data_IF_766420734912
#
_entry.id   IF_766420734912
#
_cell.length_a   1.000
_cell.length_b   1.000
_cell.length_c   1.000
_cell.angle_alpha   90.00
_cell.angle_beta   90.00
_cell.angle_gamma   90.00
#
_symmetry.space_group_name_H-M   'P 1'
#
loop_
_entity.id
_entity.type
_entity.pdbx_description
1 polymer ?
#
# COMPACT_ATOMS: atom_id res chain seq x y z
N UNK A 1 -7.20 -17.04 -9.34
CA UNK A 1 -5.90 -17.61 -8.00
C UNK A 1 -6.37 -16.72 -7.13
N UNK A 2 -6.60 -14.96 -6.81
CA UNK A 2 -7.15 -14.07 -6.05
C UNK A 2 -8.25 -14.62 -5.18
N UNK A 3 -9.38 -15.40 -5.42
CA UNK A 3 -9.97 -16.17 -4.86
C UNK A 3 -10.00 -17.37 -4.32
N UNK A 4 -8.88 -18.10 -4.98
CA UNK A 4 -8.42 -18.85 -4.28
C UNK A 4 -7.97 -18.66 -3.03
N UNK A 5 -6.94 -17.93 -3.02
CA UNK A 5 -5.88 -17.47 -2.27
C UNK A 5 -6.56 -16.50 -0.62
N UNK A 6 -8.00 -15.97 -0.90
CA UNK A 6 -8.38 -15.13 -0.06
C UNK A 6 -9.28 -16.32 0.70
N UNK A 7 -10.05 -17.56 -0.28
CA UNK A 7 -10.82 -18.30 1.15
C UNK A 7 -9.95 -19.17 1.79
N UNK A 8 -8.29 -19.81 1.14
CA UNK A 8 -7.89 -19.89 2.26
C UNK A 8 -6.90 -19.44 3.05
N UNK A 9 -6.77 -17.83 3.34
CA UNK A 9 -6.44 -17.18 4.25
C UNK A 9 -7.41 -16.53 5.38
N UNK A 10 -8.37 -16.42 4.77
CA UNK A 10 -9.91 -16.07 5.40
C UNK A 10 -9.65 -15.97 7.01
N UNK A 11 -10.00 -17.58 7.02
CA UNK A 11 -10.40 -18.50 8.73
C UNK A 11 -9.11 -17.83 9.66
N UNK A 12 -7.88 -17.42 8.93
CA UNK A 12 -6.76 -16.92 10.12
C UNK A 12 -6.18 -15.75 10.09
N UNK A 13 -6.31 -14.79 9.19
CA UNK A 13 -6.30 -13.59 9.03
C UNK A 13 -6.78 -12.39 9.52
N UNK A 14 -6.30 -11.36 10.10
CA UNK A 14 -6.56 -10.50 10.74
C UNK A 14 -6.98 -9.35 9.83
N UNK A 15 -6.55 -9.46 8.47
CA UNK A 15 -6.61 -8.74 7.64
C UNK A 15 -6.20 -8.83 6.27
N UNK A 16 -6.39 -8.64 4.95
CA UNK A 16 -6.06 -9.79 3.41
C UNK A 16 -5.19 -8.54 2.52
N UNK A 17 -4.13 -8.62 2.52
CA UNK A 17 -3.85 -7.62 1.17
C UNK A 17 -3.96 -8.23 -0.02
N UNK A 18 -4.44 -8.03 -1.05
CA UNK A 18 -4.71 -7.72 -2.37
C UNK A 18 -3.57 -7.12 -3.20
N UNK A 19 -2.37 -7.92 -3.65
CA UNK A 19 -1.31 -7.48 -4.26
C UNK A 19 -1.36 -7.20 -5.30
N UNK A 20 -2.04 -5.96 -6.63
CA UNK A 20 -1.90 -6.22 -7.81
C UNK A 20 -0.76 -5.40 -8.19
N UNK A 21 0.62 -5.08 -7.81
CA UNK A 21 1.46 -4.19 -7.52
C UNK A 21 3.02 -4.71 -7.84
N UNK A 22 3.25 -5.74 -7.55
CA UNK A 22 4.56 -6.11 -7.62
C UNK A 22 4.89 -6.08 -9.22
N UNK A 23 6.25 -5.05 -9.77
CA UNK A 23 6.96 -5.70 -10.47
C UNK A 23 7.36 -6.48 -11.06
N UNK A 24 7.62 -7.44 -10.16
CA UNK A 24 8.32 -8.73 -10.36
C UNK A 24 7.81 -9.86 -11.12
N UNK A 25 6.25 -9.47 -11.07
CA UNK A 25 5.49 -10.88 -11.66
C UNK A 25 4.84 -10.12 -12.73
N UNK A 26 4.85 -10.76 -14.09
CA UNK A 26 4.50 -10.56 -15.89
C UNK A 26 3.15 -9.89 -15.62
N UNK A 27 2.92 -8.86 -16.04
CA UNK A 27 1.39 -8.14 -16.36
C UNK A 27 0.90 -8.03 -15.33
N UNK A 28 1.33 -8.56 -13.63
CA UNK A 28 0.25 -7.82 -12.82
C UNK A 28 -0.59 -6.41 -12.64
N UNK A 29 0.30 -5.36 -13.13
CA UNK A 29 0.33 -4.02 -12.77
C UNK A 29 -0.37 -3.56 -13.49
N UNK A 30 -1.18 -4.20 -15.07
CA UNK A 30 -2.30 -4.26 -15.82
C UNK A 30 -3.63 -4.33 -14.46
N UNK A 31 -3.60 -5.13 -13.64
CA UNK A 31 -4.66 -5.48 -12.98
C UNK A 31 -4.96 -3.75 -11.87
N UNK A 32 -4.13 -2.92 -12.34
CA UNK A 32 -4.76 -1.57 -11.98
C UNK A 32 -5.40 -0.34 -12.89
N UNK A 33 -5.57 -1.13 -14.28
CA UNK A 33 -6.24 -0.67 -15.31
C UNK A 33 -8.04 -0.41 -14.49
N UNK A 34 -8.33 0.65 -15.03
CA UNK A 34 -9.78 0.66 -14.34
C UNK A 34 -10.85 -0.12 -14.63
N UNK A 35 -11.00 -0.82 -15.54
CA UNK A 35 -12.15 -1.94 -16.11
C UNK A 35 -11.79 -2.89 -15.45
N UNK A 36 -10.44 -3.65 -15.43
CA UNK A 36 -9.87 -4.76 -14.87
C UNK A 36 -9.66 -4.56 -13.37
N UNK A 37 -9.73 -3.61 -12.55
CA UNK A 37 -9.77 -3.47 -11.74
C UNK A 37 -10.71 -3.48 -11.04
N UNK A 38 -11.78 -2.47 -11.64
CA UNK A 38 -13.45 -2.56 -10.61
C UNK A 38 -14.37 -3.72 -10.92
N UNK A 39 -13.80 -4.95 -12.13
CA UNK A 39 -14.31 -6.47 -12.03
C UNK A 39 -13.67 -7.22 -10.87
N UNK A 40 -12.26 -6.79 -11.02
CA UNK A 40 -11.82 -7.95 -9.63
C UNK A 40 -12.12 -7.41 -8.19
N UNK A 41 -12.64 -5.91 -7.60
CA UNK A 41 -12.82 -4.97 -6.27
C UNK A 41 -14.19 -6.08 -6.76
N UNK A 42 -15.42 -5.89 -7.48
CA UNK A 42 -16.54 -6.25 -6.85
C UNK A 42 -16.49 -7.91 -7.04
N UNK A 43 -15.86 -8.74 -7.90
CA UNK A 43 -15.61 -10.26 -7.33
C UNK A 43 -15.00 -10.50 -6.04
N UNK A 44 -14.15 -9.44 -5.56
CA UNK A 44 -13.53 -9.67 -4.05
C UNK A 44 -14.85 -9.59 -2.89
N UNK A 45 -15.06 -8.49 -3.36
CA UNK A 45 -16.37 -7.86 -1.91
C UNK A 45 -17.77 -8.88 -2.45
N UNK A 46 -17.82 -9.64 -3.39
CA UNK A 46 -18.93 -10.34 -2.96
C UNK A 46 -18.45 -12.07 -2.49
N UNK A 47 -17.12 -12.14 -3.00
CA UNK A 47 -16.03 -13.38 -2.22
C UNK A 47 -16.18 -13.50 -0.48
N UNK A 48 -15.89 -11.60 -0.54
CA UNK A 48 -15.01 -11.55 1.38
C UNK A 48 -17.12 -11.48 1.87
N UNK A 49 -18.18 -10.97 1.27
CA UNK A 49 -19.43 -11.07 2.10
C UNK A 49 -20.13 -13.02 2.19
N UNK A 50 -19.74 -13.58 1.57
CA UNK A 50 -19.58 -14.84 1.44
C UNK A 50 -18.99 -15.53 2.81
N UNK A 51 -17.63 -14.89 2.52
CA UNK A 51 -16.79 -15.76 3.80
C UNK A 51 -17.36 -15.16 4.90
N UNK A 52 -17.56 -14.12 5.33
CA UNK A 52 -17.97 -13.34 6.32
C UNK A 52 -19.33 -13.96 7.00
N UNK A 53 -20.31 -14.35 6.45
CA UNK A 53 -21.19 -15.15 6.63
C UNK A 53 -20.64 -16.59 6.88
N UNK A 54 -19.43 -17.26 6.46
CA UNK A 54 -19.30 -18.14 6.61
C UNK A 54 -18.72 -18.40 7.84
N UNK A 55 -17.94 -17.51 7.88
CA UNK A 55 -16.72 -17.89 9.41
C UNK A 55 -17.32 -16.83 10.73
N UNK A 56 -18.18 -16.37 10.30
CA UNK A 56 -18.89 -15.27 11.73
C UNK A 56 -18.15 -14.13 11.87
N UNK A 57 -17.15 -13.56 10.77
CA UNK A 57 -16.18 -12.75 11.07
C UNK A 57 -15.80 -11.82 9.59
N UNK A 58 -15.99 -10.62 9.87
CA UNK A 58 -15.33 -10.10 8.81
C UNK A 58 -13.63 -9.66 8.53
N UNK A 59 -13.15 -10.09 7.80
CA UNK A 59 -11.95 -10.04 7.70
C UNK A 59 -11.60 -8.76 6.61
N UNK A 60 -10.82 -7.44 7.31
CA UNK A 60 -10.56 -6.52 6.30
C UNK A 60 -9.71 -6.79 4.73
N UNK A 61 -10.28 -6.40 3.72
CA UNK A 61 -9.14 -6.37 2.08
C UNK A 61 -8.71 -4.90 1.92
N UNK A 62 -7.37 -4.93 1.77
CA UNK A 62 -6.47 -3.90 1.60
C UNK A 62 -5.71 -4.20 0.28
N UNK A 63 -5.76 -2.91 -0.65
CA UNK A 63 -5.45 -3.17 -1.59
C UNK A 63 -3.83 -2.62 -2.17
N UNK A 64 -2.69 -3.20 -2.42
CA UNK A 64 -1.64 -2.37 -2.23
C UNK A 64 -1.68 -2.09 -4.04
N UNK A 65 -0.95 -0.93 -4.16
CA UNK A 65 -0.74 -0.34 -5.34
C UNK A 65 0.38 0.27 -5.44
N UNK A 66 0.68 0.81 -7.02
CA UNK A 66 2.43 0.42 -7.29
C UNK A 66 2.82 2.24 -7.32
N UNK A 67 4.05 2.45 -6.85
CA UNK A 67 4.00 3.89 -7.08
C UNK A 67 4.07 4.62 -8.58
N UNK A 68 4.32 3.75 -9.37
CA UNK A 68 4.56 4.54 -10.97
C UNK A 68 3.09 4.21 -11.47
N UNK A 69 2.49 5.37 -11.22
CA UNK A 69 1.05 5.54 -11.58
C UNK A 69 0.92 6.93 -11.96
N UNK A 70 0.01 7.25 -12.31
CA UNK A 70 -0.07 8.68 -13.07
C UNK A 70 -1.19 9.27 -12.25
N UNK A 71 -1.10 10.49 -12.63
CA UNK A 71 -2.28 11.16 -11.19
C UNK A 71 -3.69 10.75 -11.64
N UNK A 72 -3.76 10.94 -12.83
CA UNK A 72 -4.98 10.66 -13.44
C UNK A 72 -5.40 8.67 -12.96
N UNK A 73 -4.69 8.07 -12.85
CA UNK A 73 -4.55 6.57 -12.44
C UNK A 73 -4.48 6.40 -11.48
N UNK A 74 -4.23 7.18 -10.33
CA UNK A 74 -4.68 7.37 -8.58
C UNK A 74 -5.69 7.57 -8.76
N UNK A 75 -6.57 8.72 -9.07
CA UNK A 75 -7.36 9.32 -8.93
C UNK A 75 -8.13 8.24 -9.18
N UNK A 76 -8.46 7.68 -10.65
CA UNK A 76 -9.03 6.56 -10.60
C UNK A 76 -9.29 5.08 -9.89
N UNK A 77 -8.00 4.96 -9.11
CA UNK A 77 -8.01 3.47 -8.60
C UNK A 77 -8.63 4.10 -6.80
N UNK A 78 -8.57 5.17 -6.38
CA UNK A 78 -9.27 5.68 -5.45
C UNK A 78 -10.95 5.97 -5.69
N UNK A 79 -11.54 6.23 -6.40
CA UNK A 79 -12.54 6.04 -6.72
C UNK A 79 -13.57 5.31 -6.91
N UNK A 80 -12.68 4.09 -7.27
CA UNK A 80 -12.60 2.49 -7.33
C UNK A 80 -12.89 1.79 -6.13
N UNK A 81 -12.05 2.07 -5.42
CA UNK A 81 -11.96 1.79 -3.88
C UNK A 81 -13.43 2.04 -3.27
N UNK A 82 -13.20 3.46 -3.06
CA UNK A 82 -14.86 4.31 -2.48
C UNK A 82 -16.19 3.62 -2.84
N UNK A 83 -16.12 3.02 -4.14
CA UNK A 83 -17.70 2.73 -5.02
C UNK A 83 -17.76 1.34 -4.34
N UNK A 84 -16.56 0.29 -4.32
CA UNK A 84 -16.47 -0.94 -3.66
C UNK A 84 -16.33 -0.91 -2.31
N UNK A 85 -16.35 0.36 -1.59
CA UNK A 85 -16.45 0.01 0.13
C UNK A 85 -15.01 -1.09 0.44
N UNK A 86 -13.60 -0.65 -0.10
CA UNK A 86 -12.91 -1.60 0.36
C UNK A 86 -12.14 -0.98 1.78
N UNK A 87 -11.46 -2.20 2.39
CA UNK A 87 -11.54 -1.35 3.91
C UNK A 87 -9.60 -1.09 3.92
N UNK A 88 -9.14 -0.97 3.00
CA UNK A 88 -7.82 -0.07 3.10
C UNK A 88 -7.19 -0.04 1.58
N UNK A 89 -5.78 0.87 1.72
CA UNK A 89 -4.76 0.80 0.95
C UNK A 89 -3.50 1.19 1.47
N UNK A 90 -2.25 0.31 0.67
CA UNK A 90 -1.59 0.23 0.82
C UNK A 90 -0.49 1.06 0.19
N UNK A 91 0.25 2.41 0.06
CA UNK A 91 0.97 3.31 -0.70
C UNK A 91 2.28 2.76 0.02
N UNK A 92 3.40 2.76 -1.00
CA UNK A 92 3.01 1.79 -2.27
C UNK A 92 4.14 0.42 -1.96
N UNK A 93 3.92 0.06 -3.34
CA UNK A 93 5.19 -1.37 -3.41
C UNK A 93 6.16 -0.60 -3.85
N UNK A 94 7.05 -1.07 -4.78
CA UNK A 94 8.62 -1.12 -5.00
C UNK A 94 7.99 -0.39 -6.38
N UNK A 95 9.41 0.68 -6.67
CA UNK A 95 9.30 0.85 -8.04
C UNK A 95 10.17 0.45 -9.29
N UNK A 96 9.82 0.44 -10.34
CA UNK A 96 10.83 0.61 -11.74
C UNK A 96 11.68 1.80 -11.87
N UNK A 97 11.45 2.48 -11.52
CA UNK A 97 12.18 3.40 -11.86
C UNK A 97 13.63 3.29 -10.92
N UNK A 98 14.64 4.03 -11.85
CA UNK A 98 15.99 4.06 -11.31
C UNK A 98 16.82 5.87 -11.11
N UNK A 99 15.64 6.29 -10.35
CA UNK A 99 16.16 7.52 -10.29
C UNK A 99 16.71 7.77 -9.06
N UNK A 100 18.08 8.97 -8.81
CA UNK A 100 19.34 8.55 -7.94
C UNK A 100 19.83 7.57 -7.79
N UNK A 101 19.45 6.37 -8.50
CA UNK A 101 20.80 5.03 -8.54
C UNK A 101 21.74 4.71 -9.31
N UNK A 102 21.00 5.36 -10.44
CA UNK A 102 21.89 5.38 -11.96
C UNK A 102 22.90 4.93 -12.10
N UNK A 103 23.94 5.58 -11.56
CA UNK A 103 25.75 5.65 -11.26
C UNK A 103 25.91 4.33 -10.53
N UNK A 104 25.48 2.92 -9.99
CA UNK A 104 25.60 1.89 -9.30
C UNK A 104 25.55 1.15 -10.37
N UNK A 105 26.26 0.02 -10.64
CA UNK A 105 26.18 -1.55 -11.53
C UNK A 105 24.73 -1.63 -11.21
N UNK A 106 24.42 -2.37 -9.64
CA UNK A 106 23.60 -3.11 -9.68
C UNK A 106 22.03 -2.00 -10.46
N UNK A 107 21.81 -0.79 -10.78
CA UNK A 107 20.58 -0.14 -11.28
C UNK A 107 20.29 -1.01 -12.43
N UNK A 108 20.92 -1.60 -12.99
CA UNK A 108 20.52 -2.61 -14.17
C UNK A 108 19.89 -3.91 -13.92
N UNK A 109 19.74 -4.19 -12.73
CA UNK A 109 18.95 -5.61 -12.25
C UNK A 109 17.77 -5.64 -11.74
N UNK A 110 17.27 -6.60 -12.84
CA UNK A 110 15.60 -6.33 -12.72
C UNK A 110 14.53 -6.24 -11.57
N UNK A 111 13.38 -6.28 -10.96
CA UNK A 111 12.85 -6.09 -9.97
C UNK A 111 12.68 -4.45 -9.64
N UNK A 112 12.22 -4.49 -8.29
CA UNK A 112 11.70 -3.10 -8.19
C UNK A 112 12.89 -2.60 -7.08
N UNK A 113 13.17 -1.21 -7.26
CA UNK A 113 13.66 -0.33 -5.82
C UNK A 113 12.92 0.21 -4.44
N UNK A 114 13.57 0.06 -3.90
CA UNK A 114 13.21 -0.16 -2.93
C UNK A 114 14.24 0.88 -2.11
N UNK A 115 13.72 1.19 -0.68
CA UNK A 115 14.66 2.31 0.29
C UNK A 115 14.12 3.79 -0.13
N UNK A 116 15.50 4.34 0.58
CA UNK A 116 15.68 5.76 0.13
C UNK A 116 15.17 6.22 -1.02
N UNK A 117 15.63 5.89 -2.19
CA UNK A 117 15.11 6.39 -3.66
C UNK A 117 13.65 6.47 -3.67
N UNK A 118 12.86 5.60 -3.11
CA UNK A 118 11.37 5.96 -3.12
C UNK A 118 10.87 6.54 -2.55
N UNK A 119 11.62 7.18 -1.27
CA UNK A 119 10.66 7.68 -0.09
C UNK A 119 9.87 8.85 -0.64
N UNK A 120 10.29 10.16 -1.93
CA UNK A 120 9.67 11.25 -2.45
C UNK A 120 8.38 10.59 -3.24
N UNK A 121 8.37 9.51 -4.16
CA UNK A 121 7.43 8.95 -5.12
C UNK A 121 6.53 8.55 -4.09
N UNK A 122 6.91 7.70 -2.83
CA UNK A 122 5.64 7.79 -2.50
C UNK A 122 4.95 8.11 -1.26
N UNK A 123 5.47 8.82 -1.34
CA UNK A 123 4.66 9.75 -0.49
C UNK A 123 4.09 10.89 -1.21
N UNK A 124 3.94 11.06 -2.43
CA UNK A 124 3.23 12.02 -3.22
C UNK A 124 2.18 11.21 -3.71
N UNK A 125 2.23 9.78 -4.03
CA UNK A 125 1.36 8.88 -4.30
C UNK A 125 0.40 8.71 -3.10
N UNK A 126 0.95 8.74 -2.18
CA UNK A 126 -0.09 8.76 -0.63
C UNK A 126 -1.19 9.68 -0.49
N UNK A 127 -0.18 11.35 -0.40
CA UNK A 127 -1.28 12.29 -0.60
C UNK A 127 -1.93 12.39 -1.28
N UNK A 128 -1.97 12.22 -2.77
CA UNK A 128 -2.63 12.36 -4.07
C UNK A 128 -3.87 11.00 -3.56
N UNK A 129 -3.73 9.96 -2.81
CA UNK A 129 -4.29 9.02 -2.10
C UNK A 129 -5.30 9.78 -1.54
N UNK A 130 -4.99 10.21 -0.33
CA UNK A 130 -5.50 10.69 1.00
C UNK A 130 -6.52 12.48 0.39
N UNK A 131 -6.01 13.19 -0.57
CA UNK A 131 -6.69 14.16 -0.92
C UNK A 131 -7.98 13.73 -2.02
N UNK A 132 -8.09 12.31 -2.71
CA UNK A 132 -9.26 11.99 -3.07
C UNK A 132 -10.49 11.21 -2.24
N UNK A 133 -9.56 10.42 -1.01
CA UNK A 133 -10.09 9.38 -0.20
C UNK A 133 -10.96 10.14 1.15
N UNK A 134 -10.79 11.47 1.30
CA UNK A 134 -10.92 12.33 2.28
C UNK A 134 -11.17 11.31 3.49
N UNK A 135 -10.22 10.82 3.97
CA UNK A 135 -10.20 10.02 5.13
C UNK A 135 -11.46 8.77 5.10
N UNK A 136 -12.20 8.61 4.22
CA UNK A 136 -13.25 7.52 4.15
C UNK A 136 -12.35 6.07 4.08
N UNK A 137 -11.17 5.77 3.96
CA UNK A 137 -10.72 4.58 3.64
C UNK A 137 -9.41 5.05 4.45
N UNK A 138 -8.75 3.87 5.45
CA UNK A 138 -7.56 3.94 5.98
C UNK A 138 -6.24 3.53 4.21
N UNK A 139 -5.22 4.82 5.08
CA UNK A 139 -3.92 4.13 4.00
C UNK A 139 -3.03 3.99 5.06
N UNK A 140 -2.35 2.80 4.78
CA UNK A 140 -1.34 2.60 5.36
C UNK A 140 0.24 3.08 4.25
N UNK A 141 1.08 3.70 4.62
CA UNK A 141 2.24 4.48 3.96
C UNK A 141 3.15 3.56 4.48
N UNK A 142 3.96 3.66 2.66
CA UNK A 142 4.75 2.01 2.69
C UNK A 142 6.12 2.76 1.36
N UNK A 143 7.69 2.57 1.72
CA UNK A 143 7.81 2.79 1.07
C UNK A 143 9.01 4.19 0.94
N UNK A 144 10.38 3.77 0.81
CA UNK A 144 11.43 4.99 1.76
C UNK A 144 11.29 5.28 2.90
N UNK A 145 10.93 4.57 4.07
CA UNK A 145 11.03 4.91 5.32
C UNK A 145 12.56 4.15 6.34
N UNK A 146 13.53 5.55 5.86
CA UNK A 146 14.85 4.81 6.57
C UNK A 146 15.02 5.30 8.08
N UNK A 147 14.09 6.39 8.20
CA UNK A 147 14.52 7.31 9.75
C UNK A 147 12.95 7.60 10.21
N UNK A 148 12.95 8.01 11.57
CA UNK A 148 11.60 8.42 12.62
C UNK A 148 11.14 9.40 11.78
N UNK A 149 12.08 10.14 11.01
CA UNK A 149 11.02 11.25 10.27
C UNK A 149 10.95 11.26 9.23
N UNK A 150 11.18 10.23 8.49
CA UNK A 150 10.42 9.58 7.30
C UNK A 150 9.02 9.09 7.37
N UNK A 151 8.88 8.40 8.52
CA UNK A 151 7.51 7.64 9.05
C UNK A 151 6.71 9.46 9.53
N UNK A 152 7.15 9.87 10.23
CA UNK A 152 6.37 11.48 10.61
C UNK A 152 6.13 11.62 9.13
N UNK A 153 7.06 12.28 8.32
CA UNK A 153 6.32 12.54 6.93
C UNK A 153 5.31 12.17 6.15
N UNK A 154 5.38 10.73 6.61
CA UNK A 154 4.26 9.88 6.13
C UNK A 154 2.54 9.67 6.32
N UNK A 155 2.82 10.14 8.27
CA UNK A 155 1.59 10.23 8.99
C UNK A 155 1.04 11.61 8.81
N UNK A 156 2.20 13.21 8.71
CA UNK A 156 2.00 14.08 7.72
C UNK A 156 1.35 14.13 6.59
N UNK A 157 1.46 13.55 5.50
CA UNK A 157 1.28 13.00 3.81
C UNK A 157 -0.40 12.28 4.27
N UNK A 158 -1.19 12.07 5.30
CA UNK A 158 -2.05 11.19 5.22
C UNK A 158 -2.29 9.64 5.78
N UNK A 159 -1.23 9.09 5.94
CA UNK A 159 -0.80 8.03 6.67
C UNK A 159 -1.84 7.52 7.75
N UNK A 160 -2.72 6.77 7.75
CA UNK A 160 -3.37 6.07 9.14
C UNK A 160 -2.11 4.98 9.49
N UNK A 161 -1.31 4.42 8.97
CA UNK A 161 -0.51 3.29 9.43
C UNK A 161 0.64 2.94 8.52
N UNK A 162 1.66 3.09 9.26
CA UNK A 162 2.75 2.97 8.82
C UNK A 162 3.52 1.47 8.75
N UNK A 163 4.17 0.96 7.46
CA UNK A 163 4.90 -0.61 7.50
C UNK A 163 6.05 -0.20 6.71
N UNK A 164 6.79 -0.83 6.98
CA UNK A 164 8.57 -0.72 7.29
C UNK A 164 8.75 -2.27 6.74
N UNK A 165 10.01 -1.98 5.60
CA UNK A 165 10.36 -3.32 4.96
C UNK A 165 12.06 -3.00 4.57
N UNK A 166 12.28 -2.63 3.93
CA UNK A 166 13.83 -1.97 3.67
C UNK A 166 14.42 -1.21 5.31
N UNK A 167 14.06 -0.25 5.58
CA UNK A 167 14.94 0.66 6.92
C UNK A 167 14.67 -0.59 7.84
N UNK A 168 13.62 -1.41 8.17
CA UNK A 168 13.81 -2.58 9.23
C UNK A 168 14.95 -3.46 8.88
N UNK A 169 15.50 -3.87 7.66
CA UNK A 169 16.76 -4.38 6.86
C UNK A 169 17.97 -4.03 7.70
N UNK A 170 17.87 -2.90 7.49
CA UNK A 170 19.41 -2.25 7.67
C UNK A 170 19.24 -1.30 9.04
N UNK A 171 17.89 -1.29 10.02
CA UNK A 171 18.70 -1.26 11.90
C UNK A 171 17.69 -1.85 12.52
N UNK A 172 17.76 -2.93 12.10
CA UNK A 172 17.22 -3.96 12.95
C UNK A 172 16.00 -3.66 13.43
N UNK A 173 15.22 -4.59 14.59
CA UNK A 173 14.34 -4.71 14.94
C UNK A 173 13.70 -3.65 16.16
N UNK A 174 14.49 -2.73 16.56
CA UNK A 174 14.54 -1.34 17.41
C UNK A 174 14.47 -0.15 16.75
N UNK A 175 14.22 -0.19 15.45
CA UNK A 175 13.81 0.80 14.32
C UNK A 175 12.30 0.84 14.66
N UNK A 176 11.35 -0.49 14.79
CA UNK A 176 10.21 -0.43 14.91
C UNK A 176 10.29 0.59 16.32
N UNK A 177 10.26 -0.02 17.11
CA UNK A 177 10.36 1.10 18.40
C UNK A 177 10.82 2.59 18.49
N UNK A 178 11.36 2.74 17.56
CA UNK A 178 11.90 4.63 17.26
C UNK A 178 10.97 5.00 16.80
N UNK A 179 10.17 4.26 15.59
CA UNK A 179 9.21 4.86 14.71
C UNK A 179 7.73 5.09 15.29
N UNK A 180 7.67 3.81 16.51
CA UNK A 180 6.36 3.95 17.42
C UNK A 180 6.43 4.92 18.09
N UNK A 181 7.80 5.22 18.81
CA UNK A 181 7.70 6.59 19.43
C UNK A 181 7.84 7.77 18.74
N UNK A 182 8.35 7.71 17.70
CA UNK A 182 8.18 9.19 17.05
C UNK A 182 6.57 9.39 16.43
N UNK A 183 6.13 8.60 15.91
CA UNK A 183 4.51 9.07 15.18
C UNK A 183 3.67 9.05 16.64
N UNK A 184 4.21 8.49 17.31
CA UNK A 184 2.65 8.07 18.49
C UNK A 184 2.87 9.62 19.66
N UNK A 185 4.34 9.82 19.30
CA UNK A 185 4.80 11.40 20.31
C UNK A 185 4.43 12.83 19.52
N UNK A 186 3.97 12.93 18.43
CA UNK A 186 3.39 14.12 17.43
C UNK A 186 1.89 13.23 17.24
N UNK A 187 0.85 13.53 17.73
CA UNK A 187 -0.33 12.77 17.40
C UNK A 187 -0.80 13.99 16.50
N UNK A 188 -0.48 13.80 15.30
CA UNK A 188 -1.53 14.78 14.47
C UNK A 188 -3.11 14.23 14.39
N UNK A 189 -3.59 15.75 14.84
CA UNK A 189 -5.12 15.95 15.12
C UNK A 189 -6.04 14.48 16.32
N UNK A 190 -6.33 14.88 17.13
CA UNK A 190 -7.64 14.94 17.63
C UNK A 190 -8.45 16.19 16.87
N UNK A 191 -9.69 15.91 16.02
CA UNK A 191 -10.74 16.44 15.79
C UNK A 191 -11.86 15.57 15.67
#
# INVERSE_FOLDING_TARGET
>A
DYLIGLRKAYPYASYITINISSPNTQNLRQLQGADVLDQLLNRLKLEQTQLTQTHGKHVPLVIKIAPDLSDEAITSIANLLLKHQIDGVIATNTTITRTGVEQFSVSKEPGGLSGAPLTQQASKVLGQLHAVLNNAIPIIGVGGIMSPKDAQDKIDSGADLIQLYTGLIYHGPDFVREIVKAVCSNPVHSN
#
